data_IF_189553039849
#
_entry.id   IF_189553039849
#
_cell.length_a   1.000
_cell.length_b   1.000
_cell.length_c   1.000
_cell.angle_alpha   90.00
_cell.angle_beta   90.00
_cell.angle_gamma   90.00
#
_symmetry.space_group_name_H-M   'P 1'
#
loop_
_entity.id
_entity.type
_entity.pdbx_description
1 polymer ?
#
# COMPACT_ATOMS: atom_id res chain seq x y z
N UNK A 1 93.68 22.57 2.17
CA UNK A 1 93.48 21.53 3.40
C UNK A 1 91.99 21.99 4.21
N UNK A 2 91.04 21.01 3.55
CA UNK A 2 90.72 20.09 4.65
C UNK A 2 90.20 19.06 4.25
N UNK A 3 90.90 17.72 3.78
CA UNK A 3 90.81 16.69 3.13
C UNK A 3 89.58 15.55 4.05
N UNK A 4 89.42 16.53 5.31
CA UNK A 4 88.51 15.40 6.68
C UNK A 4 86.83 15.87 6.00
N UNK A 5 86.97 16.76 4.86
CA UNK A 5 85.21 16.71 5.24
C UNK A 5 84.79 15.91 3.86
N UNK A 6 86.17 15.18 3.02
CA UNK A 6 85.41 14.15 2.00
C UNK A 6 85.36 12.77 2.41
N UNK A 7 85.84 12.61 3.66
CA UNK A 7 86.12 11.26 4.14
C UNK A 7 84.86 10.53 5.23
N UNK A 8 84.00 11.84 6.17
CA UNK A 8 82.51 11.99 6.46
C UNK A 8 81.10 11.94 5.82
N UNK A 9 81.73 12.09 4.37
CA UNK A 9 80.59 12.41 3.52
C UNK A 9 80.45 10.67 2.99
N UNK A 10 81.49 9.52 3.03
CA UNK A 10 81.39 8.56 1.94
C UNK A 10 80.92 7.28 3.21
N UNK A 11 80.83 7.44 4.60
CA UNK A 11 80.67 6.49 5.25
C UNK A 11 78.86 6.28 5.63
N UNK A 12 78.54 7.60 5.12
CA UNK A 12 76.75 7.39 5.62
C UNK A 12 76.33 6.85 4.29
N UNK A 13 76.64 6.21 3.35
CA UNK A 13 76.16 5.95 2.19
C UNK A 13 76.46 4.08 1.99
N UNK A 14 76.73 3.62 3.48
CA UNK A 14 76.71 2.23 3.05
C UNK A 14 75.68 1.37 4.43
N UNK A 15 75.48 2.39 5.45
CA UNK A 15 74.99 1.01 6.17
C UNK A 15 73.16 1.42 6.72
N UNK A 16 72.42 1.45 5.95
CA UNK A 16 71.29 2.02 5.87
C UNK A 16 70.10 1.08 4.44
N UNK A 17 70.61 -0.28 4.38
CA UNK A 17 69.84 -1.05 3.21
C UNK A 17 69.49 -2.63 3.39
N UNK A 18 69.49 -2.66 5.13
CA UNK A 18 69.64 -3.97 5.43
C UNK A 18 67.83 -3.92 6.91
N UNK A 19 67.23 -2.82 6.90
CA UNK A 19 66.47 -3.24 7.78
C UNK A 19 65.20 -2.78 7.17
N UNK A 20 64.70 -2.63 5.81
CA UNK A 20 63.35 -2.16 4.83
C UNK A 20 63.09 -3.18 4.45
N UNK A 21 63.03 -4.48 4.77
CA UNK A 21 62.37 -5.30 3.87
C UNK A 21 62.02 -6.88 4.60
N UNK A 22 60.94 -6.10 6.03
CA UNK A 22 60.42 -7.06 7.10
C UNK A 22 59.45 -6.63 7.40
N UNK A 23 58.38 -5.44 6.82
CA UNK A 23 57.36 -4.53 7.63
C UNK A 23 56.63 -3.92 6.33
N UNK A 24 56.41 -4.82 5.01
CA UNK A 24 55.57 -4.32 4.21
C UNK A 24 54.38 -5.30 3.85
N UNK A 25 54.43 -6.51 4.71
CA UNK A 25 53.45 -7.35 3.79
C UNK A 25 51.87 -7.32 4.83
N UNK A 26 52.03 -6.47 5.99
CA UNK A 26 51.01 -6.98 6.79
C UNK A 26 50.36 -5.34 6.74
N UNK A 27 50.68 -4.14 6.42
CA UNK A 27 49.95 -2.88 6.31
C UNK A 27 49.42 -3.25 4.87
N UNK A 28 49.81 -3.89 3.47
CA UNK A 28 48.37 -4.29 2.71
C UNK A 28 47.61 -5.15 2.99
N UNK A 29 47.54 -5.89 3.86
CA UNK A 29 46.84 -7.49 4.13
C UNK A 29 46.02 -6.63 4.65
N UNK A 30 45.99 -6.00 5.94
CA UNK A 30 44.92 -5.08 6.69
C UNK A 30 43.79 -4.40 5.94
N UNK A 31 44.16 -3.71 5.38
CA UNK A 31 43.43 -2.39 4.25
C UNK A 31 42.90 -3.52 3.45
N UNK A 32 43.04 -4.48 2.99
CA UNK A 32 42.32 -5.61 2.05
C UNK A 32 41.35 -6.31 3.28
N UNK A 33 41.62 -6.44 4.15
CA UNK A 33 40.52 -7.60 5.24
C UNK A 33 39.17 -6.27 5.67
N UNK A 34 39.91 -4.45 5.91
CA UNK A 34 39.32 -3.50 6.10
C UNK A 34 38.29 -3.48 4.79
N UNK A 35 38.48 -3.20 3.98
CA UNK A 35 37.64 -3.29 2.83
C UNK A 35 36.53 -4.40 2.39
N UNK A 36 37.03 -5.58 2.38
CA UNK A 36 36.28 -6.67 2.74
C UNK A 36 35.23 -6.54 3.68
N UNK A 37 35.47 -6.16 4.88
CA UNK A 37 34.22 -5.88 6.20
C UNK A 37 33.50 -5.25 5.46
N UNK A 38 34.13 -4.05 5.22
CA UNK A 38 32.80 -3.02 4.77
C UNK A 38 31.89 -3.41 3.48
N UNK A 39 32.37 -3.91 2.83
CA UNK A 39 31.73 -4.48 1.44
C UNK A 39 30.69 -5.48 2.19
N UNK A 40 30.56 -6.22 3.21
CA UNK A 40 30.12 -7.17 3.20
C UNK A 40 28.89 -6.47 4.05
N UNK A 41 29.23 -5.49 5.55
CA UNK A 41 28.53 -4.54 6.31
C UNK A 41 27.54 -3.91 5.31
N UNK A 42 27.78 -3.05 3.86
CA UNK A 42 27.43 -2.86 3.13
C UNK A 42 26.41 -3.40 2.26
N UNK A 43 26.91 -4.69 2.06
CA UNK A 43 25.66 -5.54 1.38
C UNK A 43 24.41 -5.80 2.54
N UNK A 44 24.82 -6.35 3.81
CA UNK A 44 23.41 -6.23 4.68
C UNK A 44 22.83 -5.25 4.61
N UNK A 45 23.50 -4.21 4.59
CA UNK A 45 22.49 -2.88 5.01
C UNK A 45 21.50 -2.45 3.83
N UNK A 46 22.09 -3.05 2.49
CA UNK A 46 21.60 -2.83 1.39
C UNK A 46 20.04 -4.02 1.00
N UNK A 47 20.62 -5.18 1.65
CA UNK A 47 19.71 -5.93 1.72
C UNK A 47 18.29 -5.86 3.06
N UNK A 48 18.90 -5.24 3.97
CA UNK A 48 17.99 -4.54 5.03
C UNK A 48 17.32 -3.46 3.94
N UNK A 49 17.58 -2.77 3.97
CA UNK A 49 17.16 -1.54 3.02
C UNK A 49 15.57 -2.34 2.24
N UNK A 50 16.04 -3.24 1.19
CA UNK A 50 15.33 -4.13 0.12
C UNK A 50 14.57 -4.74 1.12
N UNK A 51 14.52 -5.22 2.35
CA UNK A 51 13.31 -6.05 3.12
C UNK A 51 12.28 -5.18 2.97
N UNK A 52 12.95 -3.82 3.96
CA UNK A 52 12.19 -2.62 4.09
C UNK A 52 10.94 -2.32 3.59
N UNK A 53 12.17 -1.96 2.57
CA UNK A 53 10.80 -1.29 1.07
C UNK A 53 9.59 -2.38 0.60
N UNK A 54 9.86 -3.75 0.84
CA UNK A 54 9.01 -4.66 0.34
C UNK A 54 8.24 -4.58 1.76
N UNK A 55 8.22 -4.66 2.94
CA UNK A 55 7.53 -4.57 3.90
C UNK A 55 6.36 -3.53 3.85
N UNK A 56 7.06 -2.19 3.61
CA UNK A 56 6.22 -1.02 3.04
C UNK A 56 5.28 -1.27 2.60
N UNK A 57 5.41 -1.82 1.22
CA UNK A 57 4.19 -2.23 -0.12
C UNK A 57 3.81 -3.14 0.50
N UNK A 58 3.66 -4.21 1.07
CA UNK A 58 3.13 -5.41 1.82
C UNK A 58 1.81 -4.73 3.04
N UNK A 59 2.22 -3.13 3.91
CA UNK A 59 1.54 -2.69 4.66
C UNK A 59 0.64 -1.51 3.42
N UNK A 60 0.84 -1.13 2.42
CA UNK A 60 0.03 -0.86 1.67
C UNK A 60 -1.13 -1.40 0.51
N UNK A 61 -0.23 -2.76 0.24
CA UNK A 61 -1.81 -3.74 0.16
C UNK A 61 -2.74 -4.34 1.15
N UNK A 62 -2.15 -4.27 2.25
CA UNK A 62 -3.25 -4.51 3.50
C UNK A 62 -4.19 -2.91 3.57
N UNK A 63 -3.73 -2.02 3.26
CA UNK A 63 -4.24 -0.59 3.36
C UNK A 63 -5.19 -0.62 2.19
N UNK A 64 -5.43 -1.35 0.77
CA UNK A 64 -6.24 -0.82 0.05
C UNK A 64 -6.95 -2.47 0.26
N UNK A 65 -6.78 -3.47 1.01
CA UNK A 65 -8.06 -4.47 1.56
C UNK A 65 -8.67 -4.01 2.32
N UNK A 66 -8.07 -3.34 3.48
CA UNK A 66 -8.84 -2.34 4.69
C UNK A 66 -10.03 -1.70 4.24
N UNK A 67 -9.48 -0.61 3.22
CA UNK A 67 -10.27 0.32 2.70
C UNK A 67 -11.44 -0.60 1.99
N UNK A 68 -11.13 -1.10 0.86
CA UNK A 68 -11.87 -2.15 0.16
C UNK A 68 -12.81 -2.60 1.09
N UNK A 69 -12.71 -3.17 2.18
CA UNK A 69 -13.44 -3.71 3.38
C UNK A 69 -14.62 -3.23 3.64
N UNK A 70 -13.56 -1.54 4.25
CA UNK A 70 -14.84 -0.12 5.18
C UNK A 70 -15.98 -0.26 3.33
N UNK A 71 -15.25 0.52 2.39
CA UNK A 71 -16.30 0.37 1.31
C UNK A 71 -17.70 -0.21 0.98
N UNK A 72 -17.39 -1.66 1.21
CA UNK A 72 -18.38 -2.84 0.82
C UNK A 72 -19.14 -2.85 2.04
N UNK A 73 -18.60 -2.61 3.14
CA UNK A 73 -19.62 -2.89 4.99
C UNK A 73 -20.37 -1.76 4.33
N UNK A 74 -19.94 -0.20 4.41
CA UNK A 74 -20.62 1.03 3.98
C UNK A 74 -21.40 0.83 2.89
N UNK A 75 -20.99 0.40 1.76
CA UNK A 75 -22.21 0.42 0.80
C UNK A 75 -23.65 -0.60 0.74
N UNK A 76 -23.35 -1.93 1.24
CA UNK A 76 -24.17 -2.86 1.83
C UNK A 76 -25.07 -2.11 2.66
N UNK A 77 -24.66 -1.79 3.73
CA UNK A 77 -25.85 -1.07 4.68
C UNK A 77 -26.39 -0.35 3.97
N UNK A 78 -25.94 0.77 3.54
CA UNK A 78 -26.73 1.83 2.39
C UNK A 78 -27.96 1.28 1.39
N UNK A 79 -27.76 0.58 0.60
CA UNK A 79 -27.96 -0.31 -0.25
C UNK A 79 -29.36 -1.04 0.05
N UNK A 80 -29.21 -1.64 1.25
CA UNK A 80 -29.87 -1.87 2.27
C UNK A 80 -31.28 -0.73 3.04
N UNK A 81 -30.59 -0.23 3.29
CA UNK A 81 -31.42 0.90 3.70
C UNK A 81 -32.39 2.00 2.66
N UNK A 82 -31.72 1.93 1.72
CA UNK A 82 -32.20 2.37 0.58
C UNK A 82 -33.60 1.50 -0.18
N UNK A 83 -33.32 0.55 -0.30
CA UNK A 83 -34.41 -0.73 -0.40
C UNK A 83 -35.46 -0.34 0.05
N UNK A 84 -35.09 -0.47 1.73
CA UNK A 84 -36.43 0.04 2.66
C UNK A 84 -37.20 1.02 2.22
N UNK A 85 -36.45 2.01 1.89
CA UNK A 85 -37.24 3.45 1.61
C UNK A 85 -37.91 3.17 0.30
N UNK A 86 -37.43 2.56 -0.44
CA UNK A 86 -38.18 2.66 -2.02
C UNK A 86 -39.50 1.45 -1.79
N UNK A 87 -39.30 0.64 -0.61
CA UNK A 87 -40.09 -0.08 -0.51
C UNK A 87 -41.42 0.63 0.52
N UNK A 88 -40.89 1.39 1.25
CA UNK A 88 -42.06 2.10 1.90
C UNK A 88 -42.73 3.29 0.86
N UNK A 89 -42.03 3.77 0.04
CA UNK A 89 -42.00 4.61 -0.82
C UNK A 89 -43.45 4.05 -1.68
N UNK A 90 -43.38 2.89 -2.59
CA UNK A 90 -44.44 2.14 -3.04
C UNK A 90 -45.26 1.70 -1.96
N UNK A 91 -45.11 1.39 -0.63
CA UNK A 91 -46.32 1.26 -0.10
C UNK A 91 -47.33 2.35 0.14
N UNK A 92 -46.70 3.90 0.41
CA UNK A 92 -47.32 4.87 0.89
C UNK A 92 -48.28 5.43 -0.83
N UNK A 93 -47.67 5.16 -1.79
CA UNK A 93 -47.90 5.41 -2.91
C UNK A 93 -49.33 4.61 -3.28
N UNK A 94 -49.29 3.36 -2.92
CA UNK A 94 -50.50 2.48 -3.26
C UNK A 94 -51.45 2.75 -2.01
N UNK A 95 -51.19 3.43 -1.20
CA UNK A 95 -51.87 3.77 -0.06
C UNK A 95 -53.01 4.80 -0.57
N UNK A 96 -52.05 5.69 -0.93
CA UNK A 96 -52.80 7.35 -1.33
C UNK A 96 -53.52 6.73 -2.92
N UNK A 97 -53.23 6.13 -3.63
CA UNK A 97 -54.03 5.57 -4.75
C UNK A 97 -54.86 4.95 -4.27
N UNK A 98 -55.20 4.40 -3.33
CA UNK A 98 -56.34 3.40 -3.02
C UNK A 98 -57.42 4.44 -2.47
N UNK A 99 -56.82 5.81 -1.85
CA UNK A 99 -58.22 6.56 -1.22
C UNK A 99 -58.40 7.46 -2.51
N UNK A 100 -57.55 7.92 -3.13
CA UNK A 100 -57.76 8.78 -4.05
C UNK A 100 -59.25 8.07 -5.23
N UNK A 101 -58.53 7.13 -5.33
CA UNK A 101 -59.15 5.98 -6.24
C UNK A 101 -60.95 5.85 -5.23
N UNK A 102 -61.55 5.65 -4.14
CA UNK A 102 -62.15 5.58 -3.00
C UNK A 102 -62.96 7.36 -3.58
N UNK A 103 -62.47 8.33 -2.94
CA UNK A 103 -62.87 9.33 -3.40
C UNK A 103 -63.31 9.73 -4.81
N UNK A 104 -62.83 9.51 -5.52
CA UNK A 104 -62.78 9.57 -6.88
C UNK A 104 -64.06 8.69 -7.43
N UNK A 105 -64.48 7.81 -6.77
CA UNK A 105 -66.06 7.05 -7.38
C UNK A 105 -66.80 7.55 -6.60
N UNK A 106 -67.04 8.50 -5.75
CA UNK A 106 -67.79 9.04 -4.46
C UNK A 106 -68.40 10.69 -5.25
N UNK A 107 -67.26 11.16 -5.78
CA UNK A 107 -66.85 12.57 -6.31
C UNK A 107 -68.06 12.96 -7.63
N UNK A 108 -68.61 14.08 -7.31
CA UNK A 108 -69.40 14.92 -8.00
C UNK A 108 -68.37 15.27 -9.53
N UNK A 109 -69.19 15.63 -10.33
CA UNK A 109 -68.00 15.79 -11.98
C UNK A 109 -67.13 16.87 -11.92
N UNK A 110 -67.21 18.10 -10.62
CA UNK A 110 -66.22 19.36 -10.27
C UNK A 110 -64.95 18.33 -9.67
N UNK A 111 -65.39 17.80 -8.50
CA UNK A 111 -64.60 17.17 -7.54
C UNK A 111 -63.42 16.21 -8.25
N UNK A 112 -64.35 15.55 -9.55
CA UNK A 112 -63.65 14.27 -9.90
C UNK A 112 -62.26 14.95 -10.98
N UNK A 113 -62.78 16.42 -11.25
CA UNK A 113 -61.57 16.56 -12.15
C UNK A 113 -60.14 17.07 -11.02
N UNK A 114 -60.83 17.39 -10.08
CA UNK A 114 -60.07 18.27 -9.08
C UNK A 114 -59.41 16.70 -8.25
N UNK A 115 -59.45 15.71 -8.05
CA UNK A 115 -59.36 14.52 -7.65
C UNK A 115 -58.00 13.79 -8.98
N UNK A 116 -58.67 13.55 -9.98
CA UNK A 116 -57.91 13.57 -11.40
C UNK A 116 -56.04 14.53 -11.48
N UNK A 117 -56.34 15.42 -10.89
CA UNK A 117 -55.20 16.48 -11.16
C UNK A 117 -54.57 16.14 -9.47
N UNK A 118 -54.93 15.87 -8.78
CA UNK A 118 -54.20 14.95 -7.34
C UNK A 118 -53.53 14.01 -7.94
N UNK A 119 -54.14 12.81 -8.67
CA UNK A 119 -53.30 11.37 -8.68
C UNK A 119 -52.51 11.65 -9.71
N UNK A 120 -52.45 12.84 -11.12
CA UNK A 120 -51.26 13.22 -11.16
C UNK A 120 -50.11 13.70 -10.62
N UNK A 121 -50.76 14.61 -9.78
CA UNK A 121 -49.79 15.04 -9.14
C UNK A 121 -48.87 13.74 -8.40
N UNK A 122 -49.78 13.26 -7.39
CA UNK A 122 -49.02 12.19 -6.98
C UNK A 122 -48.09 11.38 -7.44
N UNK A 123 -48.50 10.94 -9.12
CA UNK A 123 -47.57 9.73 -9.83
C UNK A 123 -46.47 10.88 -10.17
N UNK A 124 -46.55 12.20 -10.48
CA UNK A 124 -45.22 13.26 -10.70
C UNK A 124 -43.78 13.01 -9.90
N UNK A 125 -44.62 13.16 -8.04
CA UNK A 125 -43.89 13.37 -6.77
C UNK A 125 -43.27 11.63 -6.66
N UNK A 126 -43.86 10.33 -6.75
CA UNK A 126 -43.65 9.30 -6.64
C UNK A 126 -42.52 8.98 -7.80
N UNK A 127 -42.81 9.44 -8.57
CA UNK A 127 -41.60 9.02 -9.82
C UNK A 127 -40.60 10.36 -9.40
N UNK A 128 -40.29 11.23 -9.02
CA UNK A 128 -39.43 11.66 -8.85
C UNK A 128 -38.57 11.22 -7.95
N UNK A 129 -39.38 10.54 -6.37
CA UNK A 129 -38.45 9.77 -5.46
C UNK A 129 -37.96 8.76 -6.08
N UNK A 130 -38.72 8.08 -6.63
CA UNK A 130 -38.13 7.07 -7.17
C UNK A 130 -36.62 6.91 -7.92
N UNK A 131 -36.64 7.86 -8.69
CA UNK A 131 -35.71 8.54 -9.68
C UNK A 131 -34.39 8.82 -8.57
N UNK A 132 -34.39 9.58 -8.33
CA UNK A 132 -33.40 9.80 -7.29
C UNK A 132 -33.08 8.72 -5.79
N UNK A 133 -34.43 7.58 -5.68
CA UNK A 133 -33.81 6.83 -4.84
C UNK A 133 -32.94 5.69 -6.11
N UNK A 134 -33.29 5.71 -6.90
CA UNK A 134 -32.00 4.99 -8.18
C UNK A 134 -30.97 5.27 -8.26
N UNK A 135 -30.86 6.70 -8.43
CA UNK A 135 -29.49 7.78 -8.50
C UNK A 135 -28.65 6.96 -7.03
N UNK A 136 -29.25 7.12 -6.14
CA UNK A 136 -28.56 6.81 -4.55
C UNK A 136 -28.05 5.13 -4.69
N UNK A 137 -28.76 4.60 -4.89
CA UNK A 137 -28.49 2.97 -5.01
C UNK A 137 -27.72 3.01 -6.11
N UNK A 138 -27.37 3.56 -7.25
CA UNK A 138 -26.29 3.70 -8.51
C UNK A 138 -24.83 4.04 -7.74
N UNK A 139 -24.97 5.22 -6.89
CA UNK A 139 -23.82 5.42 -6.39
C UNK A 139 -23.28 4.19 -5.04
N UNK A 140 -24.64 3.47 -4.59
CA UNK A 140 -23.94 2.61 -3.47
C UNK A 140 -23.34 1.30 -4.39
N UNK A 141 -23.68 1.04 -5.06
CA UNK A 141 -23.17 -0.13 -6.40
C UNK A 141 -22.25 0.26 -6.29
N UNK A 142 -22.05 1.48 -6.96
CA UNK A 142 -20.33 1.58 -7.45
C UNK A 142 -19.24 1.98 -6.51
N UNK A 143 -19.62 2.22 -5.67
CA UNK A 143 -19.06 2.14 -4.24
C UNK A 143 -18.81 0.64 -3.61
N UNK A 144 -19.66 -0.44 -3.86
CA UNK A 144 -19.40 -1.43 -3.68
C UNK A 144 -18.76 -2.38 -4.58
N UNK A 145 -18.72 -2.09 -6.20
CA UNK A 145 -18.01 -2.56 -6.74
C UNK A 145 -16.17 -1.67 -6.72
N UNK A 146 -16.45 -0.51 -6.90
CA UNK A 146 -14.85 0.39 -6.39
C UNK A 146 -13.80 -0.97 -5.03
N UNK A 147 -14.87 -1.07 -3.54
CA UNK A 147 -14.44 -1.67 -2.54
C UNK A 147 -14.10 -3.09 -2.72
N UNK A 148 -14.78 -3.96 -3.47
CA UNK A 148 -14.28 -5.14 -4.35
C UNK A 148 -13.02 -5.36 -5.18
N UNK A 149 -12.88 -4.44 -5.82
CA UNK A 149 -12.06 -3.97 -6.97
C UNK A 149 -10.54 -3.69 -6.07
N UNK A 150 -10.98 -2.69 -4.95
CA UNK A 150 -9.84 -2.45 -3.81
C UNK A 150 -9.13 -3.77 -3.29
N UNK A 151 -9.79 -4.38 -2.96
CA UNK A 151 -9.58 -5.75 -1.82
C UNK A 151 -8.93 -6.88 -2.64
N UNK A 152 -9.52 -7.07 -4.31
CA UNK A 152 -9.04 -7.87 -5.07
C UNK A 152 -7.48 -7.08 -5.54
N UNK A 153 -7.20 -6.17 -5.98
CA UNK A 153 -5.81 -5.39 -6.07
C UNK A 153 -5.19 -6.01 -4.73
N UNK A 154 -5.62 -5.13 -4.03
CA UNK A 154 -4.68 -5.65 -2.68
C UNK A 154 -4.02 -7.25 -2.33
N UNK A 155 -5.05 -7.81 -2.53
CA UNK A 155 -4.64 -9.66 -2.29
C UNK A 155 -3.68 -10.12 -3.07
N UNK A 156 -3.90 -8.80 -4.46
CA UNK A 156 -2.87 -9.99 -5.35
C UNK A 156 -1.82 -9.02 -5.39
N UNK A 157 -1.75 -8.00 -5.34
CA UNK A 157 -0.17 -7.08 -4.63
C UNK A 157 0.21 -7.81 -3.09
N UNK A 158 -0.30 -8.42 -1.94
CA UNK A 158 0.04 -8.89 -1.36
C UNK A 158 0.91 -10.26 -1.43
N UNK A 159 0.23 -10.86 -2.34
CA UNK A 159 1.02 -12.57 -2.92
C UNK A 159 2.10 -12.19 -3.42
N UNK A 160 2.09 -11.10 -4.40
CA UNK A 160 3.41 -10.71 -5.12
C UNK A 160 4.51 -10.10 -4.32
N UNK A 161 4.00 -9.12 -3.14
CA UNK A 161 4.86 -9.29 -2.52
C UNK A 161 5.60 -9.77 -1.14
N UNK A 162 4.64 -11.01 -0.92
CA UNK A 162 4.68 -12.26 0.28
C UNK A 162 6.50 -12.74 -0.76
N UNK A 163 5.83 -13.21 -1.50
CA UNK A 163 6.77 -14.06 -2.36
C UNK A 163 8.38 -12.95 -2.53
N UNK A 164 7.91 -12.19 -3.00
CA UNK A 164 9.30 -11.20 -2.81
C UNK A 164 9.83 -10.92 -1.54
N UNK A 165 9.08 -10.64 -0.52
CA UNK A 165 9.83 -11.11 1.42
C UNK A 165 10.64 -11.80 1.32
N UNK A 166 10.46 -12.89 1.30
CA UNK A 166 10.81 -14.25 1.63
C UNK A 166 12.07 -14.14 0.51
N UNK A 167 12.36 -14.08 -0.70
CA UNK A 167 13.36 -14.22 -1.23
C UNK A 167 14.21 -13.09 -0.83
N UNK A 168 13.78 -11.98 -0.41
CA UNK A 168 15.08 -11.20 0.30
C UNK A 168 14.99 -11.37 1.86
N UNK A 169 14.80 -11.87 2.44
CA UNK A 169 14.60 -12.55 4.06
C UNK A 169 15.91 -13.87 3.50
N UNK A 170 15.82 -14.31 2.75
CA UNK A 170 17.33 -15.46 2.50
C UNK A 170 18.25 -14.66 1.95
N UNK A 171 18.05 -13.87 1.34
CA UNK A 171 19.38 -13.16 1.11
C UNK A 171 19.68 -12.42 2.12
N UNK A 172 19.15 -12.08 2.81
CA UNK A 172 19.32 -10.90 4.09
C UNK A 172 20.11 -11.98 4.51
N UNK A 173 19.62 -13.03 4.91
CA UNK A 173 20.18 -14.40 5.74
C UNK A 173 21.58 -14.74 5.39
N UNK A 174 21.65 -15.13 4.03
CA UNK A 174 22.75 -15.70 3.73
C UNK A 174 23.88 -14.09 3.38
N UNK A 175 23.40 -13.43 3.71
CA UNK A 175 24.35 -11.78 3.98
C UNK A 175 24.77 -11.47 4.66
N UNK A 176 24.30 -11.72 6.36
CA UNK A 176 24.30 -11.87 7.46
C UNK A 176 25.13 -12.86 7.66
N UNK A 177 25.27 -14.22 7.28
CA UNK A 177 26.38 -15.24 7.25
C UNK A 177 27.42 -15.13 7.29
N UNK A 178 28.03 -14.89 5.54
CA UNK A 178 28.89 -14.48 4.89
C UNK A 178 29.69 -12.83 5.75
N UNK A 179 29.14 -12.23 6.15
CA UNK A 179 29.87 -11.26 7.07
C UNK A 179 30.05 -11.97 8.42
N UNK A 180 29.28 -12.60 9.41
CA UNK A 180 29.51 -13.35 10.73
C UNK A 180 30.68 -14.12 10.44
N UNK A 181 30.66 -15.14 9.48
CA UNK A 181 31.69 -15.90 8.96
C UNK A 181 33.15 -15.10 8.27
N UNK A 182 33.07 -13.75 8.08
CA UNK A 182 34.11 -13.54 7.82
C UNK A 182 35.14 -12.87 9.07
N UNK A 183 34.08 -12.15 10.19
CA UNK A 183 34.29 -11.35 11.77
C UNK A 183 34.97 -12.55 12.59
N UNK A 184 34.78 -13.90 12.30
CA UNK A 184 35.09 -14.63 12.92
C UNK A 184 36.17 -15.66 12.43
N UNK A 185 36.90 -15.14 10.82
CA UNK A 185 37.79 -15.41 10.17
C UNK A 185 39.00 -14.09 10.88
N UNK A 186 38.44 -13.03 11.07
CA UNK A 186 39.09 -11.60 11.44
C UNK A 186 39.75 -12.17 13.15
N UNK A 187 39.06 -12.75 13.55
CA UNK A 187 39.12 -12.63 15.48
C UNK A 187 41.10 -14.10 15.60
#
# INVERSE_FOLDING_TARGET
>A
MNKINKILFFIICCCGIINLYAQEQNTTLLNKKELKLQKLEQNVLRTKAKVNIVKAKLESADSLINVGKDMEMEAIYQIIALEKEGKEYTRQQNSEYRLLNRQLKKASDEEQKQITKEIKELDLKYKLEIKELEKKLKVEYKKLQKGMLNQEKGKEKQKQYQRTLEDYLDLLDDAEKKLEEFKLEMD
#
